data_IF_406716443309
#
_entry.id   IF_406716443309
#
_cell.length_a   1.000
_cell.length_b   1.000
_cell.length_c   1.000
_cell.angle_alpha   90.00
_cell.angle_beta   90.00
_cell.angle_gamma   90.00
#
_symmetry.space_group_name_H-M   'P 1'
#
loop_
_entity.id
_entity.type
_entity.pdbx_description
1 polymer ?
#
# COMPACT_ATOMS: atom_id res chain seq x y z
N UNK A 1 49.96 52.94 50.18
CA UNK A 1 50.76 53.43 48.65
C UNK A 1 50.67 52.03 47.80
N UNK A 2 50.71 53.21 46.63
CA UNK A 2 49.90 52.51 45.23
C UNK A 2 50.94 51.18 44.99
N UNK A 3 49.67 50.22 44.00
CA UNK A 3 51.00 49.39 42.70
C UNK A 3 49.59 49.21 41.54
N UNK A 4 50.03 50.47 40.60
CA UNK A 4 50.03 50.14 39.13
C UNK A 4 48.76 49.55 37.97
N UNK A 5 48.49 49.86 37.39
CA UNK A 5 48.27 49.52 35.61
C UNK A 5 46.74 49.36 35.19
N UNK A 6 46.61 50.51 34.13
CA UNK A 6 46.08 50.79 33.11
C UNK A 6 45.02 49.31 32.35
N UNK A 7 44.21 49.67 31.31
CA UNK A 7 43.25 50.39 31.39
C UNK A 7 42.31 50.14 30.73
N UNK A 8 41.11 50.65 30.29
CA UNK A 8 40.21 50.89 29.49
C UNK A 8 38.31 49.64 29.20
N UNK A 9 37.85 49.99 30.01
CA UNK A 9 36.30 50.21 29.49
C UNK A 9 35.84 50.12 28.10
N UNK A 10 34.67 49.68 27.74
CA UNK A 10 33.64 49.63 27.90
C UNK A 10 32.77 48.95 27.14
N UNK A 11 31.88 47.58 27.52
CA UNK A 11 30.50 47.64 27.42
C UNK A 11 29.74 46.41 26.02
N UNK A 12 28.89 45.43 26.19
CA UNK A 12 28.22 44.39 25.47
C UNK A 12 26.76 44.96 25.75
N UNK A 13 25.59 44.20 24.71
CA UNK A 13 25.83 43.09 23.89
C UNK A 13 24.51 43.22 23.26
N UNK A 14 24.73 41.96 22.00
CA UNK A 14 23.85 41.97 21.47
C UNK A 14 23.78 39.81 20.67
N UNK A 15 22.84 39.08 21.19
CA UNK A 15 22.81 37.39 21.39
C UNK A 15 22.72 37.21 20.13
N UNK A 16 23.46 35.85 19.81
CA UNK A 16 22.19 34.72 19.55
C UNK A 16 22.80 33.27 19.41
N UNK A 17 22.90 32.64 20.38
CA UNK A 17 23.34 31.33 20.64
C UNK A 17 22.47 30.31 18.83
N UNK A 18 23.83 29.57 18.66
CA UNK A 18 23.16 27.85 17.65
C UNK A 18 24.07 27.24 18.35
N UNK A 19 23.46 25.86 19.26
CA UNK A 19 24.03 24.45 19.17
C UNK A 19 23.97 23.57 17.98
N UNK A 20 25.39 22.92 17.69
CA UNK A 20 25.67 21.88 17.00
C UNK A 20 24.65 20.71 17.51
N UNK A 21 23.90 19.96 17.07
CA UNK A 21 23.27 18.69 17.77
C UNK A 21 24.02 17.43 16.46
N UNK A 22 24.37 16.87 17.87
CA UNK A 22 24.39 15.45 16.48
C UNK A 22 23.15 14.80 15.84
N UNK A 23 23.04 14.38 14.74
CA UNK A 23 22.35 13.74 14.16
C UNK A 23 21.50 12.12 14.25
N UNK A 24 20.95 11.80 15.17
CA UNK A 24 20.76 10.47 15.07
C UNK A 24 20.81 9.82 13.32
N UNK A 25 21.13 8.22 13.23
CA UNK A 25 20.48 8.33 11.68
C UNK A 25 18.69 8.12 12.16
N UNK A 26 18.60 7.92 10.96
CA UNK A 26 16.93 8.24 10.54
C UNK A 26 16.59 7.16 10.92
N UNK A 27 15.54 6.76 11.60
CA UNK A 27 14.21 5.15 11.28
C UNK A 27 13.68 5.30 10.14
N UNK A 28 14.03 4.44 9.59
CA UNK A 28 13.13 3.99 8.16
C UNK A 28 11.91 4.03 8.50
N UNK A 29 10.54 5.25 7.79
CA UNK A 29 9.97 5.66 8.67
C UNK A 29 8.49 4.49 8.37
N UNK A 30 8.05 3.70 9.53
CA UNK A 30 6.85 3.00 9.21
C UNK A 30 5.12 3.65 9.06
N UNK A 31 5.89 4.80 8.52
CA UNK A 31 4.72 5.87 8.40
C UNK A 31 4.15 5.40 6.49
N UNK A 32 4.84 4.48 5.66
CA UNK A 32 5.05 4.34 4.23
C UNK A 32 3.88 3.32 4.20
N UNK A 33 3.38 2.51 4.79
CA UNK A 33 2.28 1.13 4.47
C UNK A 33 0.94 1.77 5.24
N UNK A 34 0.39 2.52 5.91
CA UNK A 34 -0.94 2.89 5.88
C UNK A 34 -1.98 2.86 5.45
N UNK A 35 -3.08 2.60 5.52
CA UNK A 35 -4.31 2.25 4.95
C UNK A 35 -5.37 3.89 5.41
N UNK A 36 -5.84 4.35 3.85
CA UNK A 36 -5.71 4.01 2.71
C UNK A 36 -3.92 3.84 1.96
N UNK A 37 -3.42 3.26 1.70
CA UNK A 37 -2.09 3.41 0.68
C UNK A 37 -2.26 2.73 -0.69
N UNK A 38 -1.51 4.08 -1.29
CA UNK A 38 -0.92 3.76 -3.06
C UNK A 38 0.62 3.43 -3.14
N UNK A 39 0.62 2.00 -3.88
CA UNK A 39 1.82 1.97 -4.10
C UNK A 39 2.27 1.95 -5.61
N UNK A 40 3.49 1.91 -6.53
CA UNK A 40 4.06 1.84 -7.25
C UNK A 40 4.68 0.33 -7.55
N UNK A 41 4.13 -0.60 -8.67
CA UNK A 41 4.42 -1.84 -8.91
C UNK A 41 5.57 -1.60 -10.17
N UNK A 42 6.86 -1.50 -9.82
CA UNK A 42 8.40 -0.81 -10.93
C UNK A 42 7.95 -1.74 -12.32
N UNK A 43 7.69 -1.01 -13.70
CA UNK A 43 7.98 -1.94 -14.41
C UNK A 43 6.43 -2.66 -15.05
N UNK A 44 5.77 -2.35 -14.10
CA UNK A 44 4.31 -3.23 -14.05
C UNK A 44 4.11 -4.64 -13.83
N UNK A 45 3.22 -5.10 -14.13
CA UNK A 45 2.70 -6.52 -14.23
C UNK A 45 3.38 -7.06 -15.68
N UNK A 46 3.86 -8.91 -15.52
CA UNK A 46 4.69 -9.23 -16.81
C UNK A 46 4.00 -10.86 -15.90
N UNK A 47 3.93 -11.69 -16.42
CA UNK A 47 4.47 -13.24 -16.60
C UNK A 47 5.33 -13.46 -15.88
N UNK A 48 5.04 -14.23 -14.64
CA UNK A 48 6.21 -14.55 -13.67
C UNK A 48 6.08 -13.61 -12.82
N UNK A 49 5.65 -12.67 -13.11
CA UNK A 49 5.66 -11.37 -11.68
C UNK A 49 4.63 -11.58 -10.59
N UNK A 50 5.15 -11.50 -9.27
CA UNK A 50 3.81 -11.63 -7.90
C UNK A 50 4.33 -10.08 -7.06
N UNK A 51 2.94 -9.93 -6.50
CA UNK A 51 2.84 -9.29 -5.60
C UNK A 51 2.46 -10.12 -4.23
N UNK A 52 2.98 -9.73 -3.13
CA UNK A 52 2.99 -10.43 -2.38
C UNK A 52 2.03 -9.07 -0.96
N UNK A 53 1.06 -9.20 -0.27
CA UNK A 53 0.46 -8.58 0.68
C UNK A 53 0.53 -9.31 1.84
N UNK A 54 0.72 -8.72 2.83
CA UNK A 54 0.89 -9.22 4.28
C UNK A 54 0.41 -7.89 5.29
N UNK A 55 -0.78 -8.81 5.73
CA UNK A 55 -1.67 -7.51 6.69
C UNK A 55 -2.30 -8.51 7.77
N UNK A 56 -2.63 -7.31 8.76
CA UNK A 56 -3.65 -8.16 9.98
C UNK A 56 -4.45 -7.29 9.43
N UNK A 57 -5.72 -8.22 9.67
CA UNK A 57 -7.62 -8.10 9.74
C UNK A 57 -7.70 -7.26 10.93
N UNK A 58 -8.28 -6.11 10.85
CA UNK A 58 -8.15 -5.19 11.91
C UNK A 58 -9.48 -6.26 12.67
N UNK A 59 -9.59 -5.36 14.71
CA UNK A 59 -10.70 -6.37 15.06
C UNK A 59 -12.29 -5.45 14.45
N UNK A 60 -13.56 -6.30 14.62
CA UNK A 60 -14.23 -5.22 13.94
C UNK A 60 -14.38 -4.89 12.08
N UNK A 61 -14.13 -6.20 11.69
CA UNK A 61 -13.79 -5.72 9.97
C UNK A 61 -15.40 -5.63 9.82
N UNK A 62 -15.63 -4.57 8.51
CA UNK A 62 -16.41 -4.54 7.44
C UNK A 62 -16.44 -5.40 6.45
N UNK A 63 -15.70 -4.36 5.66
CA UNK A 63 -14.77 -5.11 4.64
C UNK A 63 -13.29 -4.01 4.12
N UNK A 64 -12.46 -4.84 3.15
CA UNK A 64 -11.42 -4.18 2.95
C UNK A 64 -11.12 -4.24 0.84
N UNK A 65 -10.37 -3.95 0.67
CA UNK A 65 -10.11 -3.73 -1.06
C UNK A 65 -8.59 -3.72 -0.95
N UNK A 66 -8.37 -4.21 -1.81
CA UNK A 66 -6.96 -4.53 -2.94
C UNK A 66 -7.20 -4.25 -4.49
N UNK A 67 -6.66 -3.54 -4.92
CA UNK A 67 -7.26 -3.10 -6.56
C UNK A 67 -5.36 -3.04 -7.27
N UNK A 68 -5.54 -3.19 -8.27
CA UNK A 68 -4.65 -3.35 -9.26
C UNK A 68 -5.11 -2.54 -10.58
N UNK A 69 -4.31 -1.39 -11.00
CA UNK A 69 -4.75 -0.41 -12.06
C UNK A 69 -3.92 0.05 -12.36
N UNK A 70 -4.43 0.76 -13.43
CA UNK A 70 -3.63 1.17 -14.73
C UNK A 70 -2.89 2.71 -14.11
N UNK A 71 -2.25 3.04 -13.56
CA UNK A 71 -1.84 4.50 -13.12
C UNK A 71 -2.48 4.82 -11.65
N UNK A 72 -2.02 5.74 -11.97
CA UNK A 72 -2.65 6.40 -10.00
C UNK A 72 -3.86 7.41 -9.98
N UNK A 73 -4.32 7.63 -9.66
CA UNK A 73 -5.35 8.93 -8.72
C UNK A 73 -7.32 8.23 -9.59
N UNK A 74 -8.08 8.51 -8.42
CA UNK A 74 -9.12 8.71 -8.83
C UNK A 74 -9.50 9.90 -9.74
N UNK A 75 -8.89 10.79 -9.25
CA UNK A 75 -9.70 12.43 -9.86
C UNK A 75 -9.21 12.73 -10.72
N UNK A 76 -8.78 11.70 -12.20
CA UNK A 76 -8.93 11.63 -13.57
C UNK A 76 -9.72 11.73 -14.24
N UNK A 77 -10.11 12.12 -14.99
CA UNK A 77 -11.43 11.75 -16.01
C UNK A 77 -11.27 11.44 -16.80
N UNK A 78 -10.94 10.38 -18.08
CA UNK A 78 -11.45 8.76 -17.45
C UNK A 78 -10.98 8.52 -16.17
N UNK A 79 -11.34 7.44 -15.12
CA UNK A 79 -10.30 7.20 -13.78
C UNK A 79 -9.57 5.53 -14.39
N UNK A 80 -8.67 5.47 -14.08
CA UNK A 80 -7.55 4.55 -14.63
C UNK A 80 -8.16 3.29 -14.64
N UNK A 81 -7.84 2.35 -15.54
CA UNK A 81 -9.00 0.98 -15.99
C UNK A 81 -7.97 0.13 -14.28
N UNK A 82 -9.36 -0.66 -14.29
CA UNK A 82 -8.70 -1.19 -12.91
C UNK A 82 -8.85 -3.36 -13.25
N UNK A 83 -7.56 -3.24 -13.30
CA UNK A 83 -7.18 -4.59 -14.13
C UNK A 83 -8.04 -5.99 -13.03
N UNK A 84 -7.73 -5.65 -11.61
CA UNK A 84 -8.60 -6.78 -10.98
C UNK A 84 -8.66 -5.67 -9.43
N UNK A 85 -9.85 -5.70 -8.97
CA UNK A 85 -10.15 -5.42 -7.76
C UNK A 85 -10.83 -6.58 -7.19
N UNK A 86 -10.37 -6.53 -5.72
CA UNK A 86 -10.56 -7.95 -4.67
C UNK A 86 -11.25 -7.45 -3.66
N UNK A 87 -12.59 -7.50 -3.05
CA UNK A 87 -12.95 -7.06 -2.32
C UNK A 87 -13.57 -8.12 -1.12
N UNK A 88 -13.06 -7.83 0.19
CA UNK A 88 -13.74 -8.86 0.76
C UNK A 88 -14.29 -8.58 1.87
N UNK A 89 -15.47 -9.00 2.00
CA UNK A 89 -16.69 -8.75 2.77
C UNK A 89 -17.27 -9.93 4.21
N UNK A 90 -16.76 -8.69 5.48
CA UNK A 90 -16.74 -9.98 6.04
C UNK A 90 -18.09 -10.39 6.63
N UNK A 91 -19.10 -9.83 6.93
CA UNK A 91 -20.59 -10.25 7.23
C UNK A 91 -21.12 -11.14 6.48
N UNK A 92 -21.16 -11.39 4.90
CA UNK A 92 -21.50 -12.36 4.15
C UNK A 92 -20.28 -13.16 3.79
N UNK A 93 -19.19 -12.89 4.51
CA UNK A 93 -17.99 -14.14 3.85
C UNK A 93 -17.36 -14.41 2.51
N UNK A 94 -18.07 -13.27 2.22
CA UNK A 94 -17.61 -13.07 0.12
C UNK A 94 -16.23 -12.42 -0.04
N UNK A 95 -15.62 -13.38 -0.92
CA UNK A 95 -14.41 -12.31 -1.86
C UNK A 95 -14.53 -12.73 -2.90
N UNK A 96 -15.07 -11.09 -3.53
CA UNK A 96 -15.25 -10.54 -4.86
C UNK A 96 -14.08 -10.51 -5.86
N UNK A 97 -14.39 -10.47 -6.77
CA UNK A 97 -13.69 -9.72 -8.25
C UNK A 97 -14.13 -9.40 -9.23
N UNK A 98 -13.42 -8.58 -9.86
CA UNK A 98 -13.89 -7.58 -10.96
C UNK A 98 -12.85 -7.04 -11.42
N UNK A 99 -13.06 -6.38 -12.94
CA UNK A 99 -12.46 -5.58 -13.26
C UNK A 99 -13.35 -4.30 -14.19
N UNK A 100 -12.71 -3.35 -14.43
CA UNK A 100 -13.08 -2.13 -15.07
C UNK A 100 -12.18 -1.45 -16.01
N UNK A 101 -12.90 -1.80 -17.24
CA UNK A 101 -11.86 -1.39 -18.54
C UNK A 101 -12.88 -0.20 -19.25
N UNK A 102 -12.48 1.04 -19.46
CA UNK A 102 -12.43 1.76 -19.96
C UNK A 102 -14.02 2.56 -19.68
N UNK A 103 -13.62 2.17 -18.05
CA UNK A 103 -15.00 2.85 -17.40
C UNK A 103 -16.05 2.29 -17.33
N UNK A 104 -16.03 0.71 -17.58
CA UNK A 104 -17.13 0.13 -17.52
C UNK A 104 -16.87 -1.44 -16.40
N UNK A 105 -17.14 -1.42 -14.90
CA UNK A 105 -17.11 -2.59 -14.70
C UNK A 105 -17.97 -3.51 -14.98
N UNK A 106 -17.26 -5.10 -15.36
CA UNK A 106 -17.30 -6.33 -15.86
C UNK A 106 -18.71 -6.95 -14.48
N UNK A 107 -18.75 -8.20 -14.85
CA UNK A 107 -19.40 -8.85 -13.51
C UNK A 107 -18.56 -9.21 -12.49
N UNK A 108 -19.26 -9.25 -11.12
CA UNK A 108 -18.67 -9.46 -10.06
C UNK A 108 -18.26 -11.60 -10.17
N UNK A 109 -17.65 -11.81 -9.90
CA UNK A 109 -17.13 -13.42 -9.36
C UNK A 109 -17.24 -13.73 -8.11
N UNK A 110 -17.55 -14.01 -7.23
CA UNK A 110 -17.73 -14.17 -5.94
C UNK A 110 -17.87 -15.92 -5.55
N UNK A 111 -17.50 -17.17 -6.14
CA UNK A 111 -17.50 -18.46 -5.94
C UNK A 111 -15.93 -18.53 -4.99
N UNK A 112 -15.78 -19.02 -4.17
CA UNK A 112 -14.52 -19.29 -3.38
C UNK A 112 -15.06 -20.54 -2.56
N UNK A 113 -13.86 -21.21 -2.44
CA UNK A 113 -14.10 -22.66 -1.59
C UNK A 113 -14.26 -22.73 -0.24
N UNK A 114 -13.75 -21.60 0.20
CA UNK A 114 -13.72 -21.37 1.47
C UNK A 114 -13.68 -19.57 1.68
N UNK A 115 -13.78 -18.87 3.09
CA UNK A 115 -13.73 -17.37 3.07
C UNK A 115 -12.30 -17.36 3.92
N UNK A 116 -11.21 -16.88 3.83
CA UNK A 116 -9.97 -16.95 4.09
C UNK A 116 -9.23 -16.06 5.05
N UNK A 117 -10.23 -14.96 5.44
CA UNK A 117 -9.73 -13.82 6.35
C UNK A 117 -10.73 -13.95 7.81
N UNK A 118 -9.76 -13.54 8.67
CA UNK A 118 -10.47 -14.13 10.59
C UNK A 118 -9.95 -12.82 10.62
N UNK A 119 -10.95 -11.92 11.58
CA UNK A 119 -10.72 -11.02 12.01
C UNK A 119 -10.14 -11.02 12.75
N UNK A 120 -9.07 -10.07 13.03
CA UNK A 120 -7.50 -9.71 14.19
C UNK A 120 -6.65 -10.51 14.15
N UNK A 121 -6.34 -11.43 12.48
CA UNK A 121 -5.50 -12.34 12.34
C UNK A 121 -4.62 -11.83 11.23
N UNK A 122 -3.10 -12.26 11.12
CA UNK A 122 -2.68 -11.84 9.92
C UNK A 122 -2.99 -12.75 8.81
N UNK A 123 -2.66 -12.39 7.62
CA UNK A 123 -3.20 -12.98 6.61
C UNK A 123 -1.68 -12.63 5.35
N UNK A 124 -1.51 -13.49 4.45
CA UNK A 124 -0.76 -13.52 3.27
C UNK A 124 -1.07 -13.68 1.98
N UNK A 125 -1.54 -12.54 1.45
CA UNK A 125 -2.16 -12.66 -0.15
C UNK A 125 -1.24 -12.30 -0.76
N UNK A 126 -1.15 -13.29 -2.19
CA UNK A 126 0.11 -13.33 -3.10
C UNK A 126 -1.12 -13.11 -4.53
N UNK A 127 -0.54 -12.20 -5.20
CA UNK A 127 -1.46 -11.95 -6.83
C UNK A 127 -0.31 -13.21 -7.57
N UNK A 128 0.36 -13.69 -7.91
CA UNK A 128 0.87 -14.05 -9.36
C UNK A 128 0.14 -14.28 -10.88
N UNK A 129 0.57 -12.76 -11.29
CA UNK A 129 0.24 -12.79 -13.09
C UNK A 129 1.11 -13.91 -13.70
N UNK A 130 -0.12 -14.11 -14.39
CA UNK A 130 0.29 -15.50 -15.81
C UNK A 130 -0.03 -15.07 -17.09
N UNK A 131 0.52 -15.63 -18.25
CA UNK A 131 0.46 -14.99 -19.52
C UNK A 131 -1.42 -14.83 -19.86
N UNK A 132 -2.24 -15.60 -19.08
CA UNK A 132 -3.63 -15.27 -19.51
C UNK A 132 -4.39 -14.94 -18.13
N UNK A 133 -3.83 -14.80 -16.57
CA UNK A 133 -4.69 -14.94 -15.74
C UNK A 133 -4.00 -14.05 -14.55
N UNK A 134 -4.52 -13.76 -13.36
CA UNK A 134 -3.78 -13.78 -11.91
C UNK A 134 -4.13 -15.13 -11.89
N UNK A 135 -3.16 -15.63 -10.62
CA UNK A 135 -3.42 -16.46 -9.61
C UNK A 135 -3.67 -15.75 -8.76
N UNK A 136 -4.67 -16.24 -7.76
CA UNK A 136 -4.50 -16.02 -6.08
C UNK A 136 -4.60 -16.79 -5.10
N UNK A 137 -3.17 -16.02 -4.30
CA UNK A 137 -3.31 -17.20 -3.19
C UNK A 137 -3.34 -16.42 -1.48
N UNK A 138 -4.15 -17.13 -0.75
CA UNK A 138 -4.07 -16.90 1.09
C UNK A 138 -3.19 -17.91 1.73
N UNK A 139 -2.24 -17.61 2.09
CA UNK A 139 -1.35 -18.27 3.16
C UNK A 139 -1.28 -19.54 2.51
N UNK A 140 -1.09 -19.81 1.62
CA UNK A 140 -0.12 -20.36 0.58
C UNK A 140 -1.10 -21.56 -0.13
N UNK A 141 -2.42 -21.47 0.18
CA UNK A 141 -3.45 -21.83 -0.70
C UNK A 141 -4.18 -21.30 -1.72
N UNK A 142 -3.65 -21.78 -3.32
CA UNK A 142 -4.42 -20.93 -4.35
C UNK A 142 -6.54 -21.25 -3.98
N UNK A 143 -6.78 -20.21 -4.11
CA UNK A 143 -8.44 -19.79 -3.95
C UNK A 143 -9.07 -19.20 -5.34
N UNK A 144 -8.86 -18.82 -5.90
CA UNK A 144 -9.55 -18.79 -8.01
C UNK A 144 -8.27 -17.92 -8.26
N UNK A 145 -8.53 -18.17 -9.69
CA UNK A 145 -8.40 -17.47 -10.60
C UNK A 145 -8.74 -16.82 -11.55
N UNK A 146 -8.65 -15.84 -12.05
CA UNK A 146 -9.30 -14.31 -12.43
C UNK A 146 -8.43 -14.05 -14.17
N UNK A 147 -9.35 -13.86 -15.06
CA UNK A 147 -8.53 -13.74 -16.23
C UNK A 147 -8.56 -12.24 -16.98
N UNK A 148 -7.48 -12.14 -18.02
CA UNK A 148 -7.25 -11.01 -17.59
C UNK A 148 -8.51 -10.43 -18.36
N UNK A 149 -8.94 -9.26 -18.05
CA UNK A 149 -9.69 -8.68 -18.70
C UNK A 149 -8.25 -6.83 -19.42
N UNK A 150 -7.40 -6.57 -18.21
CA UNK A 150 -6.63 -5.95 -19.07
C UNK A 150 -5.40 -6.59 -19.68
N UNK A 151 -4.90 -6.65 -21.04
CA UNK A 151 -4.16 -7.17 -21.90
C UNK A 151 -2.72 -6.48 -21.69
N UNK A 152 -2.64 -5.29 -21.53
CA UNK A 152 -1.67 -4.37 -21.26
C UNK A 152 -0.91 -4.90 -20.14
N UNK A 153 -0.38 -5.66 -19.50
CA UNK A 153 -0.07 -6.12 -18.03
C UNK A 153 1.28 -4.74 -17.89
N UNK A 154 2.23 -4.48 -18.35
CA UNK A 154 2.72 -3.35 -18.24
C UNK A 154 2.42 -1.93 -18.29
N UNK A 155 1.27 -2.12 -18.46
CA UNK A 155 0.22 -0.66 -17.86
C UNK A 155 0.09 -1.12 -16.38
N UNK A 156 -0.25 -1.99 -15.91
CA UNK A 156 -0.81 -2.04 -14.42
C UNK A 156 0.14 -2.03 -13.58
N UNK A 157 0.30 -0.51 -13.15
CA UNK A 157 1.72 -0.17 -12.27
C UNK A 157 1.36 0.51 -11.11
N UNK A 158 0.28 -0.12 -10.80
CA UNK A 158 -0.17 0.57 -9.38
C UNK A 158 -1.09 -0.07 -8.43
N UNK A 159 -1.00 -0.39 -7.26
CA UNK A 159 -1.57 -0.89 -6.66
C UNK A 159 -2.35 -0.16 -5.54
N UNK A 160 -3.40 -0.56 -4.99
CA UNK A 160 -4.14 0.79 -4.14
C UNK A 160 -4.77 -0.59 -3.16
N UNK A 161 -4.78 -0.17 -2.06
CA UNK A 161 -5.37 -0.48 -0.56
C UNK A 161 -6.00 -0.07 0.10
N UNK A 162 -7.51 -0.33 0.49
CA UNK A 162 -8.34 0.36 1.64
C UNK A 162 -8.85 -0.59 2.64
N UNK A 163 -9.82 -0.04 3.90
CA UNK A 163 -10.56 -0.58 4.45
C UNK A 163 -9.79 -1.34 5.87
N UNK A 164 -10.62 -2.56 6.55
CA UNK A 164 -10.34 -2.76 7.60
C UNK A 164 -9.31 -3.84 7.49
N UNK A 165 -8.00 -3.66 7.51
CA UNK A 165 -7.06 -4.03 7.30
C UNK A 165 -5.42 -3.10 7.99
N UNK A 166 -4.50 -3.79 8.22
CA UNK A 166 -3.23 -3.09 8.40
C UNK A 166 -2.09 -3.50 7.65
N UNK A 167 -1.28 -3.26 6.51
CA UNK A 167 -0.63 -3.55 5.70
C UNK A 167 0.73 -3.60 6.79
N UNK A 168 1.77 -5.11 6.90
CA UNK A 168 2.86 -4.89 7.61
C UNK A 168 4.23 -5.75 6.57
N UNK A 169 3.72 -6.13 5.34
CA UNK A 169 4.52 -5.88 4.24
C UNK A 169 3.90 -5.71 2.78
N UNK A 170 4.84 -5.36 2.24
CA UNK A 170 4.72 -5.09 0.72
C UNK A 170 5.80 -5.39 -0.13
N UNK A 171 5.50 -6.81 -0.93
CA UNK A 171 6.80 -6.90 -1.88
C UNK A 171 6.37 -7.72 -3.40
#
# INVERSE_FOLDING_TARGET
MAGNNSPQINATPEKCNRSSGLTSPERKSEHQLAVPFSGRIPNGMRPGKKIVVMGIVKPKPDSFEISLTCGRGFEVSPPPDVALQLCARFKEQQFLRRACVSGTWGEEEKLISYFPFIQDQPFRLEIHCEHQRFRVFVDGHQLFDFYHCVRALPAIDTILITGSLRITKLA
#
